data_IF_220896737671
#
_entry.id   IF_220896737671
#
_cell.length_a   1.000
_cell.length_b   1.000
_cell.length_c   1.000
_cell.angle_alpha   90.00
_cell.angle_beta   90.00
_cell.angle_gamma   90.00
#
_symmetry.space_group_name_H-M   'P 1'
#
loop_
_entity.id
_entity.type
_entity.pdbx_description
1 polymer ?
#
# COMPACT_ATOMS: atom_id res chain seq x y z
N UNK A 1 0.48 10.89 -13.61
CA UNK A 1 1.32 9.30 -13.52
C UNK A 1 2.49 9.78 -12.39
N UNK A 2 2.54 9.03 -11.04
CA UNK A 2 3.32 9.04 -9.99
C UNK A 2 4.89 8.56 -9.83
N UNK A 3 5.56 8.87 -10.89
CA UNK A 3 7.11 8.17 -11.03
C UNK A 3 7.61 8.27 -9.64
N UNK A 4 8.50 7.50 -9.15
CA UNK A 4 9.08 7.81 -8.11
C UNK A 4 10.11 9.16 -9.10
N UNK A 5 10.20 9.86 -8.16
CA UNK A 5 10.48 10.95 -8.28
C UNK A 5 12.17 11.71 -8.25
N UNK A 6 13.06 10.17 -8.03
CA UNK A 6 14.34 10.34 -8.33
C UNK A 6 14.88 9.98 -9.46
N UNK A 7 15.89 10.15 -10.24
CA UNK A 7 16.26 9.98 -11.45
C UNK A 7 17.37 8.98 -10.73
N UNK A 8 17.01 7.62 -11.01
CA UNK A 8 18.24 6.56 -10.83
C UNK A 8 18.00 5.48 -11.93
N UNK A 9 19.30 5.59 -12.61
CA UNK A 9 19.11 4.47 -13.88
C UNK A 9 19.38 2.95 -13.25
N UNK A 10 19.30 2.45 -11.71
CA UNK A 10 18.97 1.31 -11.79
C UNK A 10 17.89 1.18 -11.64
N UNK A 11 17.04 2.26 -10.61
CA UNK A 11 15.68 2.23 -10.12
C UNK A 11 14.74 2.06 -11.80
N UNK A 12 15.22 3.27 -12.76
CA UNK A 12 14.32 3.12 -14.01
C UNK A 12 14.55 1.77 -14.71
N UNK A 13 15.22 1.10 -14.45
CA UNK A 13 15.90 -0.16 -15.09
C UNK A 13 14.44 -1.27 -14.53
N UNK A 14 14.80 -1.26 -12.98
CA UNK A 14 13.79 -2.24 -11.98
C UNK A 14 12.22 -1.70 -12.54
N UNK A 15 12.02 -0.54 -12.56
CA UNK A 15 10.76 -0.11 -13.04
C UNK A 15 10.14 -0.63 -14.14
N UNK A 16 11.07 -0.63 -15.27
CA UNK A 16 10.71 -1.05 -16.83
C UNK A 16 10.32 -2.42 -16.76
N UNK A 17 11.42 -3.35 -16.02
CA UNK A 17 11.34 -4.84 -16.36
C UNK A 17 10.09 -5.13 -15.63
N UNK A 18 9.60 -4.54 -14.90
CA UNK A 18 8.41 -4.44 -13.85
C UNK A 18 7.21 -4.43 -14.48
N UNK A 19 7.60 -3.19 -15.52
CA UNK A 19 6.34 -3.13 -16.20
C UNK A 19 6.42 -4.21 -17.40
N UNK A 20 7.28 -4.70 -18.00
CA UNK A 20 7.53 -5.59 -19.47
C UNK A 20 6.78 -7.09 -18.43
N UNK A 21 6.94 -7.68 -17.01
CA UNK A 21 7.07 -8.29 -16.18
C UNK A 21 5.07 -8.48 -16.09
N UNK A 22 5.18 -7.32 -15.63
CA UNK A 22 2.93 -7.49 -15.70
C UNK A 22 2.33 -8.03 -16.91
N UNK A 23 2.86 -7.39 -17.90
CA UNK A 23 2.12 -7.34 -19.08
C UNK A 23 2.45 -9.06 -19.62
N UNK A 24 4.15 -9.38 -19.52
CA UNK A 24 3.98 -11.16 -19.78
C UNK A 24 3.72 -12.01 -18.66
N UNK A 25 3.20 -12.02 -17.83
CA UNK A 25 3.05 -12.19 -16.71
C UNK A 25 1.38 -13.04 -16.61
N UNK A 26 0.67 -11.92 -17.39
CA UNK A 26 -1.25 -11.40 -17.60
C UNK A 26 -1.63 -12.33 -19.19
N UNK A 27 -1.60 -13.92 -18.87
CA UNK A 27 -2.40 -14.11 -19.58
C UNK A 27 -3.26 -15.35 -19.63
N UNK A 28 -4.19 -14.45 -18.99
CA UNK A 28 -5.74 -15.58 -19.04
C UNK A 28 -6.23 -16.32 -20.52
N UNK A 29 -6.55 -17.31 -20.61
CA UNK A 29 -7.27 -17.52 -21.82
C UNK A 29 -8.75 -17.17 -21.97
N UNK A 30 -9.00 -16.37 -21.27
CA UNK A 30 -10.27 -15.65 -21.07
C UNK A 30 -9.84 -14.08 -21.65
N UNK A 31 -10.25 -13.59 -22.62
CA UNK A 31 -9.98 -12.58 -23.39
C UNK A 31 -10.62 -11.20 -21.83
N UNK A 32 -12.14 -11.28 -21.70
CA UNK A 32 -12.43 -10.47 -20.60
C UNK A 32 -11.31 -10.21 -19.68
N UNK A 33 -11.15 -11.34 -18.66
CA UNK A 33 -9.92 -11.00 -17.74
C UNK A 33 -8.84 -10.60 -18.37
N UNK A 34 -7.79 -10.72 -19.43
CA UNK A 34 -6.83 -10.04 -20.17
C UNK A 34 -7.28 -8.37 -20.03
N UNK A 35 -8.66 -8.29 -20.55
CA UNK A 35 -8.97 -7.04 -20.53
C UNK A 35 -8.99 -5.98 -19.10
N UNK A 36 -9.96 -6.44 -18.34
CA UNK A 36 -10.14 -6.21 -16.85
C UNK A 36 -8.55 -6.02 -16.15
N UNK A 37 -7.90 -7.03 -16.61
CA UNK A 37 -6.19 -6.65 -15.63
C UNK A 37 -5.70 -5.92 -16.43
N UNK A 38 -5.68 -5.89 -17.79
CA UNK A 38 -4.79 -4.58 -18.45
C UNK A 38 -5.13 -3.04 -18.05
N UNK A 39 -6.70 -2.67 -17.88
CA UNK A 39 -7.61 -1.53 -17.63
C UNK A 39 -6.65 -1.32 -16.11
N UNK A 40 -6.53 -2.41 -15.00
CA UNK A 40 -6.15 -2.06 -13.64
C UNK A 40 -4.90 -2.11 -13.59
N UNK A 41 -4.00 -3.06 -14.22
CA UNK A 41 -2.37 -2.63 -14.49
C UNK A 41 -2.20 -1.52 -15.35
N UNK A 42 -2.71 -0.90 -16.37
CA UNK A 42 -2.38 -0.35 -17.01
C UNK A 42 -2.89 1.58 -16.53
N UNK A 43 -3.52 1.46 -14.94
CA UNK A 43 -4.17 2.62 -14.57
C UNK A 43 -2.88 3.20 -14.03
N UNK A 44 -1.77 2.55 -14.06
CA UNK A 44 -0.58 3.16 -13.46
C UNK A 44 0.00 2.87 -11.64
N UNK A 45 0.42 3.71 -11.41
CA UNK A 45 1.08 3.36 -10.04
C UNK A 45 2.77 3.59 -9.71
N UNK A 46 2.88 3.80 -8.42
CA UNK A 46 4.28 3.90 -8.02
C UNK A 46 5.26 3.06 -8.25
N UNK A 47 4.35 1.50 -8.56
CA UNK A 47 5.33 0.39 -8.01
C UNK A 47 6.25 -0.01 -7.42
N UNK A 48 5.92 0.76 -6.08
CA UNK A 48 6.78 0.74 -5.00
C UNK A 48 6.97 -0.82 -4.16
N UNK A 49 6.13 -1.52 -4.42
CA UNK A 49 6.47 -2.88 -3.36
C UNK A 49 7.04 -3.81 -4.46
N UNK A 50 7.03 -4.04 -5.65
CA UNK A 50 7.92 -4.99 -6.51
C UNK A 50 9.29 -3.85 -6.75
N UNK A 51 9.26 -2.81 -6.34
CA UNK A 51 10.24 -1.97 -6.61
C UNK A 51 11.26 -2.75 -5.60
N UNK A 52 10.15 -2.65 -3.99
CA UNK A 52 11.33 -2.52 -3.05
C UNK A 52 11.86 -4.09 -2.85
N UNK A 53 10.85 -5.33 -3.56
CA UNK A 53 11.49 -7.00 -3.68
C UNK A 53 12.87 -6.52 -4.53
N UNK A 54 12.69 -5.91 -5.34
CA UNK A 54 13.72 -5.94 -6.16
C UNK A 54 14.72 -5.69 -5.86
N UNK A 55 14.66 -4.47 -5.51
CA UNK A 55 15.91 -3.64 -4.56
C UNK A 55 16.55 -4.71 -3.22
N UNK A 56 15.87 -4.74 -2.36
CA UNK A 56 16.25 -5.92 -1.74
C UNK A 56 17.35 -7.16 -1.91
N UNK A 57 16.68 -7.97 -3.14
CA UNK A 57 16.97 -9.11 -3.88
C UNK A 57 18.71 -8.44 -4.50
N UNK A 58 18.67 -7.92 -5.25
CA UNK A 58 20.16 -6.85 -6.06
C UNK A 58 20.85 -6.42 -5.04
N UNK A 59 20.38 -5.65 -3.70
CA UNK A 59 21.13 -5.12 -2.59
C UNK A 59 21.71 -6.40 -1.78
N UNK A 60 21.31 -7.23 -1.85
CA UNK A 60 21.85 -8.36 -0.90
C UNK A 60 22.44 -9.70 -1.36
N UNK A 61 22.60 -9.39 -2.70
CA UNK A 61 23.50 -10.03 -3.52
C UNK A 61 23.10 -10.95 -4.57
N UNK A 62 21.52 -10.95 -4.92
CA UNK A 62 21.17 -11.70 -6.21
C UNK A 62 21.79 -11.62 -7.46
N UNK A 63 22.32 -12.25 -8.12
CA UNK A 63 22.98 -11.99 -9.50
C UNK A 63 22.23 -11.52 -10.34
N UNK A 64 22.22 -10.53 -11.27
CA UNK A 64 21.35 -10.30 -12.08
C UNK A 64 20.67 -11.51 -12.94
N UNK A 65 21.19 -12.02 -13.54
CA UNK A 65 20.49 -13.58 -14.04
C UNK A 65 19.28 -14.41 -13.28
N UNK A 66 19.59 -14.34 -12.16
CA UNK A 66 18.47 -14.98 -11.32
C UNK A 66 17.52 -13.76 -10.92
N UNK A 67 18.17 -12.49 -11.07
CA UNK A 67 17.23 -11.38 -10.63
C UNK A 67 15.71 -11.73 -11.39
N UNK A 68 16.57 -11.29 -12.79
CA UNK A 68 15.37 -11.60 -14.18
C UNK A 68 14.53 -12.91 -14.31
N UNK A 69 15.24 -14.05 -14.17
CA UNK A 69 14.34 -15.13 -14.24
C UNK A 69 13.42 -15.58 -13.69
N UNK A 70 13.90 -15.24 -11.84
CA UNK A 70 13.61 -16.20 -11.01
C UNK A 70 12.75 -15.21 -9.82
N UNK A 71 13.37 -13.58 -9.94
CA UNK A 71 12.60 -12.73 -8.67
C UNK A 71 11.83 -12.01 -9.19
N UNK A 72 12.07 -11.67 -10.95
CA UNK A 72 10.86 -10.67 -10.95
C UNK A 72 9.94 -11.01 -11.28
N UNK A 73 9.92 -12.53 -11.20
CA UNK A 73 8.41 -13.12 -11.33
C UNK A 73 7.25 -13.03 -9.89
N UNK A 74 8.16 -12.81 -9.16
CA UNK A 74 7.91 -12.87 -7.51
C UNK A 74 7.44 -11.29 -7.28
N UNK A 75 8.46 -10.60 -7.70
CA UNK A 75 7.79 -9.17 -7.64
C UNK A 75 6.29 -8.72 -8.94
N UNK A 76 6.55 -9.11 -9.62
CA UNK A 76 5.35 -9.39 -10.35
C UNK A 76 4.12 -9.64 -9.51
N UNK A 77 4.23 -10.94 -9.18
CA UNK A 77 2.91 -11.63 -8.12
C UNK A 77 2.41 -10.79 -6.95
N UNK A 78 3.43 -10.11 -6.36
CA UNK A 78 3.06 -8.64 -5.19
C UNK A 78 2.80 -7.77 -5.83
N UNK A 79 2.88 -6.63 -7.27
CA UNK A 79 2.04 -6.33 -7.60
C UNK A 79 0.03 -6.54 -7.87
N UNK A 80 0.46 -8.20 -8.51
CA UNK A 80 -0.70 -8.88 -9.12
C UNK A 80 -1.67 -8.93 -7.87
N UNK A 81 -0.90 -9.17 -6.14
CA UNK A 81 -1.70 -9.25 -5.05
C UNK A 81 -2.03 -7.77 -4.48
N UNK A 82 -1.26 -6.54 -5.05
CA UNK A 82 -1.80 -5.35 -4.30
C UNK A 82 -3.16 -4.74 -5.41
N UNK A 83 -2.90 -5.09 -7.30
CA UNK A 83 -3.95 -4.87 -7.97
C UNK A 83 -5.55 -5.39 -8.08
N UNK A 84 -4.88 -6.70 -7.22
CA UNK A 84 -6.24 -7.94 -6.91
C UNK A 84 -7.64 -7.08 -5.90
N UNK A 85 -6.09 -6.88 -4.73
CA UNK A 85 -6.84 -5.99 -3.83
C UNK A 85 -7.66 -4.56 -3.94
N UNK A 86 -6.97 -3.92 -4.74
CA UNK A 86 -7.94 -2.61 -5.12
C UNK A 86 -8.96 -2.76 -6.13
N UNK A 87 -8.99 -4.15 -6.75
CA UNK A 87 -10.62 -4.64 -7.79
C UNK A 87 -11.68 -4.64 -6.21
N UNK A 88 -11.05 -5.48 -5.74
CA UNK A 88 -11.93 -5.80 -4.65
C UNK A 88 -12.52 -4.81 -3.77
N UNK A 89 -11.85 -3.80 -3.41
CA UNK A 89 -11.87 -2.62 -2.52
C UNK A 89 -12.55 -1.78 -3.31
N UNK A 90 -12.29 -1.39 -4.31
CA UNK A 90 -13.52 -0.62 -5.28
C UNK A 90 -14.66 -1.13 -4.86
N UNK A 91 -14.99 -2.21 -5.46
CA UNK A 91 -16.41 -3.25 -4.82
C UNK A 91 -16.78 -3.13 -3.93
N UNK A 92 -16.41 -3.59 -2.96
CA UNK A 92 -17.26 -2.86 -1.52
C UNK A 92 -17.18 -1.81 -1.25
N UNK A 93 -16.51 -0.73 -1.23
CA UNK A 93 -16.50 0.64 -1.13
C UNK A 93 -17.08 1.32 -2.03
N UNK A 94 -17.68 0.76 -3.24
CA UNK A 94 -18.86 1.57 -4.02
C UNK A 94 -17.99 2.92 -4.98
N UNK A 95 -16.71 2.44 -4.98
CA UNK A 95 -15.54 3.82 -5.75
C UNK A 95 -16.31 4.35 -7.11
N UNK A 96 -16.64 5.31 -7.09
CA UNK A 96 -16.62 6.09 -8.75
C UNK A 96 -15.00 5.69 -9.34
N UNK A 97 -13.93 6.33 -9.44
CA UNK A 97 -12.69 6.04 -9.39
C UNK A 97 -11.66 5.66 -8.82
N UNK A 98 -10.98 5.33 -9.52
CA UNK A 98 -9.27 4.92 -9.41
C UNK A 98 -8.29 5.50 -10.10
N UNK A 99 -7.45 6.21 -9.19
CA UNK A 99 -6.39 6.63 -10.17
C UNK A 99 -7.02 7.72 -11.11
N UNK A 100 -7.95 9.01 -11.09
CA UNK A 100 -8.70 9.58 -12.29
C UNK A 100 -9.04 8.83 -12.62
N UNK A 101 -9.24 7.51 -13.23
CA UNK A 101 -10.38 6.76 -14.41
C UNK A 101 -11.35 5.90 -13.48
N UNK A 102 -12.18 5.80 -14.39
CA UNK A 102 -13.44 4.86 -13.63
C UNK A 102 -13.34 3.94 -13.20
N UNK A 103 -13.44 3.12 -11.85
CA UNK A 103 -13.54 2.21 -11.33
C UNK A 103 -13.89 1.14 -12.21
N UNK A 104 -12.74 -0.03 -11.94
CA UNK A 104 -13.30 -1.20 -13.06
C UNK A 104 -14.28 -1.89 -13.12
N UNK A 105 -15.49 -2.09 -12.07
CA UNK A 105 -16.50 -2.54 -11.49
C UNK A 105 -17.54 -1.58 -12.54
N UNK A 106 -17.38 -0.37 -12.35
CA UNK A 106 -18.72 0.34 -13.32
C UNK A 106 -18.53 0.26 -14.36
N UNK A 107 -17.20 -0.05 -15.29
CA UNK A 107 -17.77 -0.32 -16.62
C UNK A 107 -17.94 -1.91 -16.92
N UNK A 108 -16.91 -2.99 -15.82
CA UNK A 108 -16.96 -4.29 -16.16
C UNK A 108 -18.52 -4.96 -15.58
N UNK A 109 -18.94 -4.03 -14.46
CA UNK A 109 -19.75 -4.66 -13.89
C UNK A 109 -18.91 -5.49 -12.35
N UNK A 110 -19.89 -5.62 -11.54
CA UNK A 110 -19.11 -6.12 -10.01
C UNK A 110 -18.64 -7.64 -10.20
N UNK A 111 -19.51 -8.68 -11.01
CA UNK A 111 -19.09 -9.87 -10.90
C UNK A 111 -17.49 -9.94 -11.46
N UNK A 112 -17.39 -8.92 -12.81
CA UNK A 112 -16.41 -9.68 -13.88
C UNK A 112 -14.83 -8.94 -12.88
N UNK A 113 -15.33 -7.60 -12.36
CA UNK A 113 -13.89 -7.54 -11.43
C UNK A 113 -13.60 -7.71 -10.42
N UNK A 114 -14.94 -8.58 -9.18
CA UNK A 114 -14.58 -9.73 -8.27
C UNK A 114 -13.70 -10.57 -8.66
N UNK A 115 -14.34 -11.45 -10.09
CA UNK A 115 -13.48 -12.47 -10.44
C UNK A 115 -12.36 -12.26 -11.07
N UNK A 116 -11.81 -11.13 -12.05
CA UNK A 116 -10.81 -10.90 -12.35
C UNK A 116 -9.89 -10.67 -10.90
N UNK A 117 -10.23 -10.32 -10.03
CA UNK A 117 -9.14 -9.70 -8.73
C UNK A 117 -8.87 -11.03 -8.64
N UNK A 118 -9.94 -11.75 -8.26
CA UNK A 118 -9.82 -13.66 -8.09
C UNK A 118 -9.02 -14.29 -8.69
N UNK A 119 -8.74 -13.84 -10.59
CA UNK A 119 -7.72 -14.79 -11.36
C UNK A 119 -6.22 -14.09 -10.65
N UNK A 120 -5.77 -13.11 -10.63
CA UNK A 120 -4.75 -11.83 -10.43
C UNK A 120 -4.34 -12.42 -8.75
N UNK A 121 -5.28 -12.97 -7.86
CA UNK A 121 -4.41 -13.64 -6.85
C UNK A 121 -4.31 -14.86 -6.88
N UNK A 122 -4.81 -15.69 -8.08
CA UNK A 122 -4.21 -17.22 -7.95
C UNK A 122 -3.20 -16.80 -8.72
N UNK A 123 -2.77 -15.91 -9.91
CA UNK A 123 -1.67 -15.85 -10.72
C UNK A 123 -0.55 -15.59 -9.99
N UNK A 124 -0.63 -14.98 -8.83
CA UNK A 124 0.30 -14.49 -8.04
C UNK A 124 0.66 -15.74 -7.41
N UNK A 125 -0.15 -16.40 -6.78
CA UNK A 125 0.08 -17.84 -6.32
C UNK A 125 0.88 -18.74 -6.91
N UNK A 126 0.46 -18.74 -7.88
CA UNK A 126 0.81 -19.45 -9.48
C UNK A 126 2.58 -19.26 -9.73
N UNK A 127 2.61 -17.81 -9.42
CA UNK A 127 4.33 -17.43 -9.75
C UNK A 127 5.16 -18.02 -8.52
N UNK A 128 4.88 -18.17 -7.63
CA UNK A 128 5.09 -17.83 -6.44
C UNK A 128 5.38 -19.87 -6.31
N UNK A 129 4.51 -20.44 -6.88
CA UNK A 129 4.91 -21.60 -6.91
C UNK A 129 5.78 -22.35 -8.00
N UNK A 130 5.51 -21.63 -9.02
CA UNK A 130 6.48 -21.79 -9.95
C UNK A 130 8.26 -21.74 -9.62
N UNK A 131 8.27 -20.13 -9.22
CA UNK A 131 9.45 -19.43 -9.12
C UNK A 131 9.99 -18.96 -7.53
N UNK A 132 9.06 -19.26 -6.55
CA UNK A 132 9.61 -19.09 -4.86
C UNK A 132 9.91 -20.50 -4.30
N UNK A 133 10.00 -20.44 -3.01
CA UNK A 133 9.69 -21.72 -2.37
C UNK A 133 8.76 -21.51 -1.39
N UNK A 134 8.65 -22.49 -0.40
CA UNK A 134 7.59 -22.81 0.79
C UNK A 134 7.86 -21.85 1.71
N UNK A 135 8.81 -20.78 2.17
CA UNK A 135 8.88 -19.65 3.02
C UNK A 135 8.37 -18.47 2.22
N UNK A 136 8.72 -18.24 1.34
CA UNK A 136 8.35 -17.23 0.40
C UNK A 136 6.82 -17.41 0.04
N UNK A 137 6.06 -18.33 0.27
CA UNK A 137 4.76 -19.13 -0.11
C UNK A 137 4.19 -18.81 0.83
N UNK A 138 4.59 -18.66 2.44
CA UNK A 138 4.26 -18.71 3.67
C UNK A 138 4.02 -17.51 4.48
N UNK A 139 4.93 -16.74 3.60
CA UNK A 139 5.08 -14.96 3.79
C UNK A 139 4.04 -14.37 3.36
N UNK A 140 4.30 -14.68 2.03
CA UNK A 140 3.34 -14.18 0.83
C UNK A 140 1.96 -14.21 1.37
N UNK A 141 1.42 -15.69 1.75
CA UNK A 141 -0.05 -15.61 2.28
C UNK A 141 -0.75 -15.64 3.40
N UNK A 142 0.40 -15.29 4.43
CA UNK A 142 0.41 -14.22 5.74
C UNK A 142 0.16 -13.16 5.44
N UNK A 143 0.40 -12.23 4.49
CA UNK A 143 0.65 -11.17 4.37
C UNK A 143 -0.90 -10.75 3.49
N UNK A 144 -1.50 -12.08 3.18
CA UNK A 144 -2.55 -11.54 1.99
C UNK A 144 -3.68 -12.33 3.35
N UNK A 145 -4.27 -13.18 4.23
CA UNK A 145 -4.63 -13.20 5.27
C UNK A 145 -5.19 -11.99 5.96
N UNK A 146 -3.96 -11.45 6.51
CA UNK A 146 -3.39 -10.02 6.99
C UNK A 146 -4.63 -9.11 6.09
N UNK A 147 -4.50 -8.94 5.14
CA UNK A 147 -5.07 -7.86 4.31
C UNK A 147 -6.51 -7.94 4.43
N UNK A 148 -7.19 -9.34 4.41
CA UNK A 148 -8.20 -9.79 4.36
C UNK A 148 -9.30 -9.31 5.51
N UNK A 149 -8.31 -9.70 6.57
CA UNK A 149 -8.88 -9.28 8.47
C UNK A 149 -8.79 -8.04 8.46
N UNK A 150 -7.65 -7.27 7.81
CA UNK A 150 -7.90 -5.76 8.21
C UNK A 150 -9.13 -4.90 6.92
N UNK A 151 -8.96 -5.42 6.12
CA UNK A 151 -10.37 -4.81 4.95
C UNK A 151 -11.87 -5.30 5.97
N UNK A 152 -11.80 -6.20 6.56
CA UNK A 152 -13.04 -7.16 7.31
C UNK A 152 -13.37 -5.60 8.28
N UNK A 153 -12.11 -5.91 9.18
CA UNK A 153 -11.92 -5.55 10.43
C UNK A 153 -12.28 -3.62 9.91
N UNK A 154 -12.16 -3.21 9.21
CA UNK A 154 -12.37 -1.63 8.73
C UNK A 154 -13.65 -1.58 8.54
N UNK A 155 -14.19 -2.28 7.57
CA UNK A 155 -15.89 -2.49 7.09
C UNK A 155 -16.05 -2.58 8.77
N UNK A 156 -16.47 -3.38 9.36
CA UNK A 156 -16.86 -3.48 10.84
C UNK A 156 -16.96 -2.33 11.42
N UNK A 157 -15.97 -1.59 11.34
CA UNK A 157 -15.90 -0.65 12.40
C UNK A 157 -16.58 0.89 11.73
N UNK A 158 -16.79 0.69 10.70
CA UNK A 158 -16.89 1.96 9.78
C UNK A 158 -18.43 2.86 10.74
N UNK A 159 -18.31 3.82 11.09
CA UNK A 159 -19.14 4.54 11.96
C UNK A 159 -19.07 4.94 13.66
N UNK A 160 -17.92 3.83 13.69
CA UNK A 160 -17.59 3.73 15.64
C UNK A 160 -16.25 4.66 15.89
N UNK A 161 -15.85 4.96 16.88
CA UNK A 161 -14.44 5.39 17.09
C UNK A 161 -13.97 4.55 17.56
N UNK A 162 -12.60 4.56 16.81
CA UNK A 162 -11.77 3.41 17.41
C UNK A 162 -10.49 4.18 18.23
N UNK A 163 -9.81 2.87 18.61
CA UNK A 163 -8.64 3.64 19.42
C UNK A 163 -7.45 3.63 18.58
N UNK A 164 -6.30 3.54 19.27
CA UNK A 164 -5.31 3.69 18.25
C UNK A 164 -4.81 1.79 17.80
N UNK A 165 -4.86 1.36 18.71
CA UNK A 165 -4.69 -0.11 18.83
C UNK A 165 -5.32 -0.63 17.19
N UNK A 166 -6.68 -0.59 17.63
CA UNK A 166 -7.45 -0.82 16.23
C UNK A 166 -7.38 -0.33 14.75
N UNK A 167 -6.68 1.11 14.76
CA UNK A 167 -6.07 1.83 13.71
C UNK A 167 -4.96 0.84 13.09
N UNK A 168 -4.49 0.86 13.82
CA UNK A 168 -2.96 0.17 13.65
C UNK A 168 -2.96 -1.34 13.41
N UNK A 169 -3.95 -1.95 13.60
CA UNK A 169 -4.25 -3.07 13.39
C UNK A 169 -5.06 -3.12 12.15
N UNK A 170 -5.56 -2.14 11.81
CA UNK A 170 -5.95 -2.38 9.88
C UNK A 170 -5.38 -1.64 9.38
N UNK A 171 -4.17 -0.39 9.52
CA UNK A 171 -3.50 -0.23 8.71
C UNK A 171 -2.45 -0.98 8.41
N UNK A 172 -1.85 -1.70 9.30
CA UNK A 172 -1.15 -2.87 9.52
C UNK A 172 -1.34 -4.21 8.30
N UNK A 173 -2.82 -4.89 8.45
CA UNK A 173 -3.36 -5.60 7.71
C UNK A 173 -3.60 -5.16 6.19
N UNK A 174 -4.25 -3.48 6.03
CA UNK A 174 -4.41 -3.42 4.71
C UNK A 174 -3.43 -2.78 4.14
N UNK A 175 -2.56 -1.78 4.37
CA UNK A 175 -1.22 -1.42 3.16
C UNK A 175 0.12 -2.43 3.81
N UNK A 176 0.55 -2.07 5.28
CA UNK A 176 2.03 -2.44 5.87
C UNK A 176 2.59 -3.84 5.17
N UNK A 177 1.39 -5.07 5.95
CA UNK A 177 1.86 -6.28 5.47
C UNK A 177 2.39 -6.82 4.19
N UNK A 178 1.39 -6.17 2.90
CA UNK A 178 2.06 -6.66 1.56
C UNK A 178 3.17 -6.09 1.30
N UNK A 179 4.02 -4.53 1.75
CA UNK A 179 5.44 -4.19 1.78
C UNK A 179 6.21 -4.81 2.46
N UNK A 180 5.83 -5.33 3.81
CA UNK A 180 6.45 -6.31 5.05
C UNK A 180 6.83 -7.62 3.72
N UNK A 181 5.97 -7.74 3.20
CA UNK A 181 6.30 -9.22 2.04
C UNK A 181 7.30 -9.03 1.17
N UNK A 182 6.97 -7.86 0.36
CA UNK A 182 7.56 -7.75 -0.26
C UNK A 182 9.09 -7.37 -0.28
N UNK A 183 9.54 -6.93 0.98
CA UNK A 183 10.63 -6.63 1.63
C UNK A 183 11.46 -7.93 2.50
N UNK A 184 10.49 -8.95 2.85
CA UNK A 184 11.23 -9.84 3.29
C UNK A 184 11.43 -11.22 2.24
N UNK A 185 10.38 -11.12 0.90
CA UNK A 185 10.76 -12.07 -0.34
C UNK A 185 11.73 -11.78 -0.76
N UNK A 186 12.17 -10.47 -0.97
CA UNK A 186 13.59 -10.18 -1.39
C UNK A 186 14.35 -10.32 -0.80
N UNK A 187 14.94 -10.42 0.52
CA UNK A 187 15.56 -10.72 1.31
C UNK A 187 16.14 -12.37 1.19
N UNK A 188 14.93 -13.06 1.29
CA UNK A 188 14.29 -14.79 1.29
C UNK A 188 15.22 -14.97 -0.12
N UNK A 189 14.72 -14.34 -1.19
CA UNK A 189 15.59 -14.72 -2.63
C UNK A 189 16.80 -14.38 -2.81
N UNK A 190 17.83 -13.49 -2.10
CA UNK A 190 19.18 -14.19 -1.41
C UNK A 190 19.47 -14.70 -0.39
N UNK A 191 18.40 -15.22 -0.22
CA UNK A 191 18.77 -16.73 1.04
C UNK A 191 19.35 -15.94 2.23
N UNK A 192 18.12 -14.74 2.73
CA UNK A 192 18.44 -14.25 4.16
C UNK A 192 18.14 -15.30 4.96
N UNK A 193 18.48 -15.72 6.02
CA UNK A 193 17.58 -16.59 6.83
C UNK A 193 17.44 -15.98 8.18
N UNK A 194 17.62 -14.84 8.42
CA UNK A 194 16.97 -13.61 9.16
C UNK A 194 15.74 -12.58 8.48
N UNK A 195 14.90 -13.40 7.54
CA UNK A 195 14.28 -12.88 6.73
C UNK A 195 13.00 -11.25 7.59
N UNK A 196 13.20 -11.91 9.14
CA UNK A 196 12.41 -11.19 10.07
C UNK A 196 12.20 -9.92 10.01
N UNK A 197 13.80 -9.77 10.08
CA UNK A 197 14.35 -7.83 10.19
C UNK A 197 13.42 -7.47 9.11
N UNK A 198 13.91 -8.08 7.56
CA UNK A 198 13.18 -7.38 6.59
C UNK A 198 11.42 -7.14 6.50
N UNK A 199 11.13 -7.70 6.87
CA UNK A 199 8.93 -7.72 7.29
C UNK A 199 8.92 -6.89 8.15
N UNK A 200 9.87 -6.50 9.32
CA UNK A 200 9.35 -5.45 10.09
C UNK A 200 10.18 -3.93 9.62
N UNK A 201 11.16 -4.04 8.28
CA UNK A 201 11.36 -2.93 7.74
C UNK A 201 9.69 -2.58 6.97
N UNK A 202 9.38 -3.43 5.75
CA UNK A 202 8.39 -3.26 5.10
C UNK A 202 7.03 -2.71 6.07
N UNK A 203 6.57 -3.60 7.37
CA UNK A 203 5.71 -3.46 8.15
C UNK A 203 5.96 -1.59 8.24
N UNK A 204 7.12 -1.40 9.16
CA UNK A 204 7.09 0.37 9.43
C UNK A 204 6.85 1.37 8.25
N UNK A 205 7.78 0.85 7.28
CA UNK A 205 7.60 2.00 5.29
C UNK A 205 6.04 1.79 5.13
N UNK A 206 5.36 1.02 5.67
CA UNK A 206 3.85 0.57 5.09
C UNK A 206 3.15 1.43 6.11
N UNK A 207 3.39 1.29 7.13
CA UNK A 207 2.87 2.36 8.01
C UNK A 207 2.80 3.89 8.01
N UNK A 208 4.48 3.98 7.92
CA UNK A 208 4.72 5.28 7.52
C UNK A 208 3.85 6.29 6.39
N UNK A 209 3.55 5.20 5.35
CA UNK A 209 3.10 5.02 3.61
C UNK A 209 1.55 5.58 4.12
N UNK A 210 0.87 4.74 4.95
CA UNK A 210 -1.00 5.14 5.41
C UNK A 210 -1.05 6.38 5.73
N UNK A 211 0.22 6.48 7.22
CA UNK A 211 -0.03 7.85 7.97
C UNK A 211 0.15 9.20 7.19
N UNK A 212 0.61 9.14 6.08
CA UNK A 212 0.62 10.03 5.60
C UNK A 212 -0.22 10.23 4.09
N UNK A 213 -1.07 9.02 3.88
CA UNK A 213 -2.34 9.56 3.04
C UNK A 213 -3.29 9.90 3.97
N UNK A 214 -3.11 9.40 5.26
CA UNK A 214 -4.30 9.78 6.11
C UNK A 214 -3.95 11.16 6.31
N UNK A 215 -3.09 11.57 6.70
CA UNK A 215 -2.68 12.89 7.36
C UNK A 215 -3.06 13.89 5.27
N UNK A 216 -2.60 13.39 4.44
CA UNK A 216 -3.13 14.02 3.83
C UNK A 216 -4.63 14.05 3.35
N UNK A 217 -5.56 13.60 3.50
CA UNK A 217 -6.89 13.76 3.55
C UNK A 217 -7.25 15.05 4.76
N UNK A 218 -7.20 14.94 5.34
CA UNK A 218 -7.05 16.40 6.26
C UNK A 218 -6.50 17.39 5.62
N UNK A 219 -5.05 17.31 5.12
CA UNK A 219 -4.50 18.38 4.58
C UNK A 219 -4.60 19.09 3.04
N UNK A 220 -4.72 20.76 2.68
CA UNK A 220 -4.81 20.99 1.48
C UNK A 220 -6.35 21.38 0.92
N UNK A 221 -6.54 21.95 -0.08
CA UNK A 221 -7.61 22.64 -0.66
C UNK A 221 -8.43 21.91 -1.41
N UNK A 222 -9.89 21.77 -1.78
CA UNK A 222 -10.55 21.28 -2.17
C UNK A 222 -9.64 21.57 -3.59
N UNK A 223 -9.78 22.72 -4.01
CA UNK A 223 -9.59 23.76 -5.49
C UNK A 223 -7.93 22.87 -6.25
N UNK A 224 -7.25 22.50 -5.10
CA UNK A 224 -5.82 22.58 -5.40
C UNK A 224 -5.89 20.99 -5.75
N UNK A 225 -6.70 20.26 -4.95
CA UNK A 225 -6.41 18.53 -4.48
C UNK A 225 -7.88 18.01 -5.95
N UNK A 226 -8.49 18.37 -5.83
CA UNK A 226 -9.81 17.83 -6.69
C UNK A 226 -10.43 16.73 -5.67
N UNK A 227 -9.64 16.41 -4.72
CA UNK A 227 -10.90 15.69 -3.53
C UNK A 227 -11.27 16.47 -2.73
N UNK A 228 -12.64 16.27 -2.08
CA UNK A 228 -12.65 16.51 -0.54
C UNK A 228 -11.73 16.52 0.00
N UNK A 229 -11.93 17.57 1.39
CA UNK A 229 -11.38 17.30 2.39
C UNK A 229 -11.74 16.50 3.44
N UNK A 230 -11.30 15.30 4.36
CA UNK A 230 -11.77 15.05 5.57
C UNK A 230 -12.78 13.96 4.71
N UNK A 231 -12.38 13.16 3.89
CA UNK A 231 -13.33 11.94 3.17
C UNK A 231 -13.63 10.83 3.95
N UNK A 232 -12.48 10.72 4.89
CA UNK A 232 -12.44 9.49 5.86
C UNK A 232 -12.99 9.82 6.65
N UNK A 233 -13.26 10.29 7.45
CA UNK A 233 -14.03 11.29 8.29
C UNK A 233 -15.63 11.34 7.92
N UNK A 234 -15.76 12.29 6.99
CA UNK A 234 -17.50 11.81 6.37
C UNK A 234 -17.97 10.27 5.89
N UNK A 235 -17.44 9.41 5.81
CA UNK A 235 -17.42 7.81 5.37
C UNK A 235 -17.15 7.27 6.72
N UNK A 236 -17.34 8.07 7.77
CA UNK A 236 -17.19 7.46 9.46
C UNK A 236 -16.08 6.40 9.65
N UNK A 237 -14.83 6.84 9.38
CA UNK A 237 -13.48 6.23 9.45
C UNK A 237 -12.91 7.17 10.68
N UNK A 238 -12.20 6.46 11.33
CA UNK A 238 -11.66 7.02 12.32
C UNK A 238 -9.79 6.89 11.55
N UNK A 239 -9.11 7.57 11.67
CA UNK A 239 -8.12 7.42 10.99
C UNK A 239 -7.23 8.72 12.69
N UNK A 240 -5.42 8.51 12.09
CA UNK A 240 -4.78 8.74 13.22
C UNK A 240 -4.58 10.69 13.29
N UNK A 241 -5.35 11.43 12.44
CA UNK A 241 -5.28 12.48 12.53
C UNK A 241 -6.48 13.27 13.28
N UNK A 242 -7.47 12.42 13.59
CA UNK A 242 -8.43 12.35 14.81
C UNK A 242 -7.96 12.17 16.08
N UNK A 243 -7.59 10.99 15.86
CA UNK A 243 -6.92 10.33 17.36
C UNK A 243 -5.79 11.32 17.87
N UNK A 244 -5.17 11.57 17.30
CA UNK A 244 -3.99 12.81 17.63
C UNK A 244 -4.37 13.60 18.49
N UNK A 245 -5.57 13.97 18.19
CA UNK A 245 -5.74 15.13 19.12
C UNK A 245 -7.10 15.33 19.77
N UNK A 246 -8.05 13.89 19.90
CA UNK A 246 -8.59 13.48 20.22
C UNK A 246 -8.94 14.05 22.05
N UNK A 247 -8.11 14.34 22.18
CA UNK A 247 -8.45 15.06 24.21
C UNK A 247 -9.00 16.12 23.81
N UNK A 248 -8.29 17.10 22.85
CA UNK A 248 -9.14 18.46 22.93
C UNK A 248 -10.43 18.63 22.26
N UNK A 249 -11.33 17.19 21.95
CA UNK A 249 -12.48 17.79 21.18
C UNK A 249 -13.63 16.89 22.19
N UNK A 250 -14.51 17.33 21.68
CA UNK A 250 -15.87 16.70 22.04
C UNK A 250 -16.36 15.33 21.63
N UNK A 251 -16.02 14.75 22.41
CA UNK A 251 -16.56 13.18 21.89
C UNK A 251 -17.63 12.82 21.24
N UNK A 252 -18.32 13.38 22.17
CA UNK A 252 -20.12 13.09 21.38
C UNK A 252 -20.49 13.30 20.10
N UNK A 253 -19.78 15.01 20.02
CA UNK A 253 -19.55 15.38 18.79
C UNK A 253 -19.19 14.61 17.36
N UNK A 254 -17.73 13.94 18.02
CA UNK A 254 -17.30 13.45 16.87
C UNK A 254 -17.67 11.56 16.63
N UNK A 255 -18.20 10.70 18.19
CA UNK A 255 -19.25 9.89 17.57
C UNK A 255 -20.50 9.79 16.93
N UNK A 256 -20.72 11.02 16.82
CA UNK A 256 -22.36 11.34 16.33
C UNK A 256 -22.17 11.79 15.23
N UNK A 257 -20.76 12.48 14.56
CA UNK A 257 -20.45 12.47 13.09
C UNK A 257 -19.93 11.33 12.70
N UNK A 258 -18.99 10.04 13.40
CA UNK A 258 -18.58 9.12 13.08
C UNK A 258 -20.02 8.01 12.46
N UNK A 259 -21.42 8.15 13.50
CA UNK A 259 -22.40 7.64 12.69
C UNK A 259 -23.09 7.74 12.09
N UNK A 260 -23.18 9.29 11.33
CA UNK A 260 -23.77 9.77 10.55
C UNK A 260 -23.15 9.78 9.31
N UNK A 261 -22.45 8.65 8.36
CA UNK A 261 -21.87 8.83 7.45
C UNK A 261 -22.71 9.24 6.44
N UNK A 262 -21.83 10.43 5.61
CA UNK A 262 -22.17 11.08 4.65
C UNK A 262 -22.89 12.39 4.99
N UNK A 263 -22.78 12.40 6.45
CA UNK A 263 -23.30 14.14 6.72
C UNK A 263 -22.62 15.39 6.46
N UNK A 264 -23.42 16.48 7.06
CA UNK A 264 -22.20 17.73 6.79
C UNK A 264 -21.69 18.00 8.01
N UNK A 265 -22.07 17.26 9.17
CA UNK A 265 -20.87 17.77 10.29
C UNK A 265 -19.83 17.42 10.69
N UNK A 266 -19.19 16.86 9.56
CA UNK A 266 -17.81 16.44 9.51
C UNK A 266 -16.69 17.41 9.50
N UNK A 267 -17.38 18.41 8.57
CA UNK A 267 -16.53 20.00 8.17
C UNK A 267 -15.81 20.62 9.60
N UNK A 268 -16.86 20.41 10.14
CA UNK A 268 -16.48 21.56 11.55
C UNK A 268 -15.10 20.48 12.60
N UNK A 269 -15.52 19.15 12.46
CA UNK A 269 -14.84 18.23 13.17
C UNK A 269 -12.70 18.08 12.27
N UNK A 270 -13.20 18.55 11.25
CA UNK A 270 -12.03 18.65 10.18
C UNK A 270 -11.16 19.76 10.24
N UNK A 271 -11.67 21.17 10.08
CA UNK A 271 -11.31 22.15 10.86
C UNK A 271 -10.93 22.39 11.55
N UNK A 272 -11.49 21.56 13.37
CA UNK A 272 -10.75 21.58 14.62
C UNK A 272 -9.37 20.75 14.71
N UNK A 273 -9.35 19.61 13.92
CA UNK A 273 -8.46 18.49 14.00
C UNK A 273 -7.08 19.21 13.10
N UNK A 274 -7.35 20.17 12.18
CA UNK A 274 -6.07 20.82 11.69
C UNK A 274 -6.12 21.90 12.54
N UNK A 275 -6.55 23.17 13.02
CA UNK A 275 -6.39 23.56 14.03
C UNK A 275 -5.44 23.14 15.50
N UNK A 276 -5.47 22.26 15.65
CA UNK A 276 -5.24 21.58 16.44
C UNK A 276 -4.25 20.85 16.62
N UNK A 277 -3.61 20.96 15.21
CA UNK A 277 -2.09 20.14 14.46
C UNK A 277 -2.31 18.47 14.34
N UNK A 278 -3.81 17.86 13.99
CA UNK A 278 -3.76 16.71 14.05
C UNK A 278 -2.79 16.53 12.24
N UNK A 279 -2.52 16.84 11.66
CA UNK A 279 -1.91 16.82 10.37
C UNK A 279 -0.69 16.44 10.67
N UNK A 280 -0.38 18.17 11.25
CA UNK A 280 1.80 17.46 11.50
C UNK A 280 1.88 16.40 13.33
N UNK A 281 1.11 16.28 13.44
CA UNK A 281 1.22 14.90 14.61
C UNK A 281 0.99 14.02 13.88
N UNK A 282 0.24 13.60 13.13
CA UNK A 282 0.17 12.14 11.56
C UNK A 282 1.69 12.18 11.28
N UNK A 283 2.40 13.20 11.10
CA UNK A 283 3.14 12.99 10.07
C UNK A 283 5.10 13.32 10.98
N UNK A 284 4.57 13.51 12.22
CA UNK A 284 5.52 13.37 13.00
C UNK A 284 5.39 11.80 13.89
N UNK A 285 4.66 10.90 13.47
CA UNK A 285 4.61 10.02 13.87
C UNK A 285 4.87 8.94 12.22
N UNK A 286 4.47 9.23 11.09
CA UNK A 286 4.90 8.73 10.16
C UNK A 286 6.48 9.36 9.92
N UNK A 287 7.19 10.16 10.78
CA UNK A 287 8.68 10.33 10.61
C UNK A 287 9.33 9.51 11.58
N UNK A 288 8.74 9.09 12.24
CA UNK A 288 9.13 7.86 13.44
C UNK A 288 8.91 6.46 13.28
N UNK A 289 8.36 6.14 12.61
CA UNK A 289 8.33 5.24 12.09
C UNK A 289 9.12 4.54 10.87
N UNK A 290 9.52 5.78 9.85
CA UNK A 290 9.99 6.19 8.93
C UNK A 290 12.00 5.97 9.87
N UNK A 291 12.08 6.50 11.09
CA UNK A 291 13.42 6.59 11.39
C UNK A 291 13.98 5.11 11.32
N UNK A 292 12.72 4.28 12.52
CA UNK A 292 12.86 2.88 13.06
C UNK A 292 13.10 1.90 11.67
N UNK A 293 12.86 2.73 10.52
CA UNK A 293 13.01 1.95 8.85
C UNK A 293 14.19 1.71 8.86
N UNK A 294 15.05 3.15 8.87
CA UNK A 294 16.55 3.87 8.48
C UNK A 294 17.19 2.65 9.44
N UNK A 295 16.93 2.76 11.03
CA UNK A 295 18.16 1.89 11.57
C UNK A 295 18.07 0.56 11.33
N UNK A 296 16.98 0.04 10.48
CA UNK A 296 17.09 -1.50 10.00
C UNK A 296 18.10 -1.35 8.89
N UNK A 297 17.66 -0.33 8.23
CA UNK A 297 19.15 -0.36 6.66
C UNK A 297 20.69 -0.49 7.25
N UNK A 298 20.38 0.12 8.29
CA UNK A 298 22.13 0.14 8.99
C UNK A 298 22.37 -0.71 9.64
N UNK A 299 21.29 -2.01 9.79
CA UNK A 299 22.19 -3.25 10.53
C UNK A 299 22.23 -4.57 9.17
N UNK A 300 21.78 -4.16 8.41
CA UNK A 300 21.66 -5.46 7.63
C UNK A 300 22.77 -5.08 6.13
N UNK A 301 23.36 -6.06 5.86
CA UNK A 301 24.29 -6.31 4.78
C UNK A 301 24.06 -5.37 3.55
N UNK A 302 23.22 -4.60 3.34
CA UNK A 302 22.70 -4.19 1.48
C UNK A 302 24.21 -3.22 1.08
N UNK A 303 24.13 -3.82 -0.33
CA UNK A 303 25.28 -2.82 -0.75
C UNK A 303 25.00 -1.40 -0.79
N UNK A 304 25.80 -0.54 -0.64
CA UNK A 304 25.94 0.96 -0.62
C UNK A 304 24.78 2.09 -1.12
N UNK A 305 24.86 1.10 -2.89
CA UNK A 305 24.41 1.76 -3.58
C UNK A 305 22.62 1.72 -3.51
N UNK A 306 22.44 0.52 -3.57
CA UNK A 306 21.01 0.07 -2.94
C UNK A 306 20.68 0.42 -1.76
N UNK A 307 21.48 0.78 -0.44
CA UNK A 307 21.42 1.32 0.54
C UNK A 307 20.83 3.05 0.45
N UNK A 308 21.36 3.38 -0.45
CA UNK A 308 20.96 4.88 -1.07
C UNK A 308 19.82 4.93 -1.71
N UNK A 309 19.56 4.07 -2.34
CA UNK A 309 18.16 4.33 -2.69
C UNK A 309 16.88 3.63 -1.79
N UNK A 310 17.56 2.90 -0.82
CA UNK A 310 16.17 2.79 -0.04
C UNK A 310 16.19 3.48 0.97
N UNK A 311 17.06 4.59 0.93
CA UNK A 311 16.63 5.59 1.90
C UNK A 311 16.15 6.75 1.42
N UNK A 312 16.24 6.71 -0.23
CA UNK A 312 15.59 8.04 -1.28
C UNK A 312 14.07 8.08 -0.96
N UNK A 313 13.64 6.18 -1.21
CA UNK A 313 12.49 5.59 -1.08
C UNK A 313 11.77 6.83 0.19
N UNK A 314 12.46 6.30 1.39
CA UNK A 314 11.50 7.02 3.10
C UNK A 314 11.71 8.12 2.48
N UNK A 315 12.44 8.65 2.24
CA UNK A 315 12.32 10.60 1.92
C UNK A 315 10.95 10.89 1.23
N UNK A 316 11.42 9.64 0.17
CA UNK A 316 10.16 10.24 -1.59
C UNK A 316 8.83 10.05 -0.32
N UNK A 317 8.62 8.95 0.81
CA UNK A 317 7.32 8.85 1.55
C UNK A 317 6.87 9.88 2.47
N UNK A 318 7.73 10.52 3.19
CA UNK A 318 7.75 11.76 4.00
C UNK A 318 7.41 13.27 3.16
N UNK A 319 7.71 13.20 2.12
CA UNK A 319 7.64 14.16 1.53
C UNK A 319 6.81 14.43 0.26
N UNK A 320 5.97 13.41 -0.27
CA UNK A 320 4.82 13.43 -0.82
C UNK A 320 3.93 14.14 -0.45
N UNK A 321 3.32 14.66 -1.45
CA UNK A 321 1.86 15.74 -1.90
C UNK A 321 1.36 14.79 -2.80
N UNK A 322 -0.01 15.09 -2.98
CA UNK A 322 -1.16 14.18 -4.10
C UNK A 322 -0.73 14.86 -5.38
#
# INVERSE_FOLDING_TARGET
MGKVPFNDPTVEELLQITEEGLRKYLDPAVETVLTVGNYIVGGGGKRLRPLLLLLFAKGLGVPQTILLEKTLPLAVGIEYIHTASLLHDDVVDEAETRRGKEAAHRIFGNGVAVLTGDYMYANALYLYALYGNQKMIEVVSQAVKLMAEGQVLELKKVGELIDEGTYFQIIDGKTSALFAASTAVGALAAQQENWQIYWDFGLKLGRAFQLIDDALDYEGDEKQVGKPIGQDLKEGKTTYPLLSVLENLNLEEVKKVLSSPNGDGYKKIVLLVKELGGVEKTKERARGELQAAREILNKVPLNGEVKRMLNQILDFVVERTY
#
